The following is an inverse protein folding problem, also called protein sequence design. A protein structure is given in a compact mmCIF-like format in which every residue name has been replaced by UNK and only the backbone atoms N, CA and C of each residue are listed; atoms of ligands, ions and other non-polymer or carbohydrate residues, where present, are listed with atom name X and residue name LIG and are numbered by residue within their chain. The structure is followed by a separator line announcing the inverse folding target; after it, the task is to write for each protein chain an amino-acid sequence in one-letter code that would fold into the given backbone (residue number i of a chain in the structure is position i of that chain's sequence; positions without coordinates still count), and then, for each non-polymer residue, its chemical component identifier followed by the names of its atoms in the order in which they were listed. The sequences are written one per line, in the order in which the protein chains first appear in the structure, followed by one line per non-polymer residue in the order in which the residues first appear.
data_IF_467652538721
#
_entry.id   IF_467652538721
#
_cell.length_a   1.000
_cell.length_b   1.000
_cell.length_c   1.000
_cell.angle_alpha   90.00
_cell.angle_beta   90.00
_cell.angle_gamma   90.00
#
_symmetry.space_group_name_H-M   'P 1'
#
loop_
_entity.id
_entity.type
_entity.pdbx_description
1 polymer ?
#
# COMPACT_ATOMS: atom_id res chain seq x y z
N UNK A 1 -15.66 -41.36 41.11
CA UNK A 1 -14.23 -40.89 40.19
C UNK A 1 -13.95 -39.73 39.87
N UNK A 2 -13.81 -38.71 40.94
CA UNK A 2 -14.00 -37.50 40.81
C UNK A 2 -12.83 -37.02 39.76
N UNK A 3 -12.92 -36.51 38.60
CA UNK A 3 -11.93 -36.05 38.12
C UNK A 3 -11.49 -34.44 38.47
N UNK A 4 -10.78 -34.04 38.84
CA UNK A 4 -10.54 -32.92 38.75
C UNK A 4 -9.95 -32.79 37.82
N UNK A 5 -10.40 -31.81 36.95
CA UNK A 5 -9.77 -30.12 36.22
C UNK A 5 -9.18 -29.54 36.79
N UNK A 6 -7.66 -30.24 36.55
CA UNK A 6 -6.49 -28.84 36.51
C UNK A 6 -7.08 -27.91 36.15
N UNK A 7 -7.49 -26.65 37.17
CA UNK A 7 -7.26 -25.73 36.94
C UNK A 7 -5.99 -25.07 36.58
N UNK A 8 -6.79 -24.08 35.30
CA UNK A 8 -5.03 -23.86 34.42
C UNK A 8 -4.48 -22.46 35.28
N UNK A 9 -3.19 -22.76 35.85
CA UNK A 9 -2.27 -22.07 37.25
C UNK A 9 -2.70 -20.10 36.12
N UNK A 10 -3.00 -20.07 34.83
CA UNK A 10 -3.33 -18.81 34.06
C UNK A 10 -4.77 -18.32 34.77
N UNK A 11 -5.33 -19.75 35.43
CA UNK A 11 -7.04 -18.71 35.38
C UNK A 11 -7.11 -18.42 36.86
N UNK A 12 -6.08 -18.59 37.74
CA UNK A 12 -5.90 -18.40 39.21
C UNK A 12 -5.42 -16.91 39.29
N UNK A 13 -4.51 -16.37 38.35
CA UNK A 13 -3.90 -15.12 38.27
C UNK A 13 -4.84 -14.34 38.72
N UNK A 14 -4.11 -13.14 39.69
CA UNK A 14 -4.90 -12.16 40.25
C UNK A 14 -5.21 -11.43 38.56
N UNK A 15 -5.81 -10.06 38.89
CA UNK A 15 -6.70 -9.21 37.72
C UNK A 15 -5.23 -8.69 37.24
N UNK A 16 -4.47 -8.14 37.88
CA UNK A 16 -3.10 -7.61 37.72
C UNK A 16 -2.66 -8.21 36.93
N UNK A 17 -2.00 -9.50 37.33
CA UNK A 17 -1.26 -10.36 36.28
C UNK A 17 -1.92 -10.90 35.21
N UNK A 18 -3.44 -11.28 35.25
CA UNK A 18 -3.63 -11.07 34.31
C UNK A 18 -3.53 -10.06 32.74
N UNK A 19 -3.69 -8.38 33.25
CA UNK A 19 -3.52 -7.56 32.87
C UNK A 19 -2.22 -7.46 32.11
N UNK A 20 -1.07 -7.74 32.80
CA UNK A 20 0.07 -7.65 32.47
C UNK A 20 0.34 -8.88 30.81
N UNK A 21 0.17 -10.09 31.00
CA UNK A 21 -0.45 -11.21 30.14
C UNK A 21 -0.55 -10.30 29.48
N UNK A 22 -2.10 -9.82 29.31
CA UNK A 22 -2.40 -9.29 28.13
C UNK A 22 -1.44 -8.47 27.13
N UNK A 23 -1.22 -6.87 28.09
CA UNK A 23 -0.02 -6.21 27.91
C UNK A 23 1.34 -6.63 26.82
N UNK A 24 1.27 -8.48 27.33
CA UNK A 24 2.41 -8.86 26.79
C UNK A 24 2.33 -9.68 25.47
N UNK A 25 1.17 -9.61 24.80
CA UNK A 25 0.75 -10.45 24.32
C UNK A 25 1.24 -10.06 22.24
N UNK A 26 2.27 -10.56 22.01
CA UNK A 26 2.57 -10.22 20.62
C UNK A 26 2.14 -10.03 19.71
N UNK A 27 0.85 -10.09 19.38
CA UNK A 27 -0.41 -9.74 18.68
C UNK A 27 -1.45 -10.25 18.56
N UNK A 28 -2.53 -9.07 17.77
CA UNK A 28 -4.00 -9.58 17.83
C UNK A 28 -4.62 -10.34 17.67
N UNK A 29 -3.89 -11.26 16.67
CA UNK A 29 -4.32 -12.83 16.62
C UNK A 29 -4.63 -13.68 18.19
N UNK A 30 -3.26 -13.15 19.06
CA UNK A 30 -2.95 -13.71 20.07
C UNK A 30 -4.41 -13.54 21.32
N UNK A 31 -4.28 -12.38 21.07
CA UNK A 31 -5.69 -11.84 22.14
C UNK A 31 -6.53 -11.80 22.00
N UNK A 32 -6.65 -12.50 20.75
CA UNK A 32 -8.31 -12.62 20.58
C UNK A 32 -8.53 -13.96 20.72
N UNK A 33 -7.31 -15.38 20.27
CA UNK A 33 -7.14 -16.50 20.83
C UNK A 33 -7.36 -16.78 22.26
N UNK A 34 -6.89 -15.85 23.31
CA UNK A 34 -6.57 -15.78 24.64
C UNK A 34 -7.52 -15.46 25.15
N UNK A 35 -8.80 -14.10 24.97
CA UNK A 35 -9.89 -13.67 25.32
C UNK A 35 -11.32 -14.97 24.91
N UNK A 36 -11.20 -15.47 23.63
CA UNK A 36 -11.86 -16.35 23.14
C UNK A 36 -11.71 -17.63 24.28
N UNK A 37 -10.66 -18.29 24.56
CA UNK A 37 -10.13 -19.23 25.27
C UNK A 37 -10.44 -19.45 26.92
N UNK A 38 -10.81 -18.51 27.89
CA UNK A 38 -11.08 -17.66 28.94
C UNK A 38 -11.68 -17.00 28.93
N UNK A 39 -12.47 -17.29 29.84
CA UNK A 39 -13.97 -15.73 30.21
C UNK A 39 -13.12 -14.95 31.24
N UNK A 40 -12.32 -15.33 32.23
CA UNK A 40 -11.34 -14.94 32.81
C UNK A 40 -10.63 -13.49 32.12
N UNK A 41 -9.86 -13.98 31.17
CA UNK A 41 -8.78 -12.89 30.50
C UNK A 41 -9.89 -12.36 29.62
N UNK A 42 -11.47 -13.04 29.27
CA UNK A 42 -12.41 -12.03 27.96
C UNK A 42 -12.92 -11.06 29.60
N UNK A 43 -13.41 -10.91 30.54
CA UNK A 43 -13.69 -9.95 31.83
C UNK A 43 -12.66 -9.00 31.62
N UNK A 44 -11.68 -9.29 32.02
CA UNK A 44 -10.24 -8.48 32.28
C UNK A 44 -9.84 -7.42 30.78
N UNK A 45 -10.02 -8.01 29.59
CA UNK A 45 -9.94 -7.20 28.61
C UNK A 45 -10.99 -6.53 28.30
N UNK A 46 -12.34 -7.02 28.67
CA UNK A 46 -13.62 -5.79 28.20
C UNK A 46 -13.65 -4.97 29.14
N UNK A 47 -12.93 -4.93 29.93
CA UNK A 47 -12.71 -3.81 31.47
C UNK A 47 -12.32 -2.35 30.94
N UNK A 48 -12.20 -1.51 31.80
CA UNK A 48 -11.86 -0.15 31.54
C UNK A 48 -10.77 -0.02 30.83
N UNK A 49 -9.62 -0.94 30.87
CA UNK A 49 -8.07 -1.01 30.32
C UNK A 49 -8.50 -1.29 28.56
N UNK A 50 -9.23 -1.57 28.01
CA UNK A 50 -9.35 -2.25 26.77
C UNK A 50 -8.44 -1.82 25.61
N UNK A 51 -8.54 -0.27 25.70
CA UNK A 51 -8.57 0.60 24.81
C UNK A 51 -6.62 0.25 25.52
N UNK A 52 -6.36 0.48 25.80
CA UNK A 52 -4.91 0.31 26.49
C UNK A 52 -4.22 -0.35 26.39
N UNK A 53 -4.99 -1.77 26.57
CA UNK A 53 -4.34 -3.58 26.25
C UNK A 53 -4.21 -3.79 24.57
N UNK A 54 -4.99 -2.59 23.55
CA UNK A 54 -5.23 -3.11 22.21
C UNK A 54 -4.20 -2.49 21.67
N UNK A 55 -3.74 -0.69 22.45
CA UNK A 55 -3.05 -0.43 21.44
C UNK A 55 -1.69 -0.87 21.82
N UNK A 56 -1.00 -1.26 22.93
CA UNK A 56 0.55 -2.13 23.72
C UNK A 56 0.20 -3.26 22.05
N UNK A 57 -0.66 -3.94 22.33
CA UNK A 57 -0.65 -5.26 21.57
C UNK A 57 -0.55 -5.18 19.79
N UNK A 58 -0.88 -3.86 19.44
CA UNK A 58 -0.88 -3.38 18.37
C UNK A 58 0.70 -2.89 18.15
N UNK A 59 1.17 -2.32 19.20
CA UNK A 59 2.71 -1.56 19.53
C UNK A 59 3.82 -2.89 19.13
N UNK A 60 2.73 -3.97 19.86
CA UNK A 60 4.17 -5.15 20.09
C UNK A 60 3.99 -5.81 18.58
N UNK A 61 3.01 -6.06 17.96
CA UNK A 61 2.82 -6.33 16.51
C UNK A 61 3.26 -6.08 16.02
N UNK A 62 3.65 -4.41 15.99
CA UNK A 62 3.85 -3.72 14.37
C UNK A 62 5.29 -2.88 14.48
N UNK A 63 5.61 -3.05 15.99
CA UNK A 63 7.02 -2.31 16.57
C UNK A 63 6.23 -0.46 16.60
N UNK A 64 6.87 0.69 17.37
CA UNK A 64 6.17 1.67 17.84
C UNK A 64 7.08 2.49 16.21
N UNK A 65 7.46 2.81 15.45
CA UNK A 65 7.70 3.05 14.12
C UNK A 65 6.47 2.78 13.22
N UNK A 66 6.36 1.86 13.19
CA UNK A 66 5.21 1.16 12.10
C UNK A 66 3.96 1.65 12.71
N UNK A 67 3.62 1.53 14.09
CA UNK A 67 2.55 1.82 14.54
C UNK A 67 2.30 3.73 14.54
N UNK A 68 3.20 4.52 14.61
CA UNK A 68 3.31 5.79 14.22
C UNK A 68 2.08 5.98 12.46
N UNK A 69 3.20 5.35 11.71
CA UNK A 69 2.00 5.53 10.11
C UNK A 69 0.61 5.06 10.17
N UNK A 70 0.54 3.58 10.97
CA UNK A 70 -0.76 3.37 11.53
C UNK A 70 -2.15 4.47 11.80
N UNK A 71 -1.31 4.63 12.88
CA UNK A 71 -2.22 6.13 13.37
C UNK A 71 -2.46 7.45 12.62
N UNK A 72 -1.28 7.23 11.90
CA UNK A 72 -1.58 8.48 11.04
C UNK A 72 -2.74 7.90 9.81
N UNK A 73 -2.79 6.66 9.18
CA UNK A 73 -3.47 6.23 8.37
C UNK A 73 -5.33 6.30 8.81
N UNK A 74 -5.17 6.15 10.17
CA UNK A 74 -6.87 5.76 11.19
C UNK A 74 -6.92 7.42 10.85
N UNK A 75 -6.41 8.19 11.10
CA UNK A 75 -6.64 9.39 11.06
C UNK A 75 -6.72 10.06 9.62
N UNK A 76 -6.48 9.97 8.68
CA UNK A 76 -6.36 10.02 7.25
C UNK A 76 -7.79 9.18 6.94
N UNK A 77 -8.02 7.82 7.06
CA UNK A 77 -9.41 7.35 6.58
C UNK A 77 -10.78 8.32 7.62
N UNK A 78 -10.48 8.48 8.88
CA UNK A 78 -11.24 9.34 9.30
C UNK A 78 -11.90 10.63 8.59
N UNK A 79 -10.62 11.27 7.82
CA UNK A 79 -10.94 12.66 7.61
C UNK A 79 -11.91 12.65 6.05
N UNK A 80 -11.71 11.18 5.50
CA UNK A 80 -12.76 11.11 4.05
C UNK A 80 -14.17 11.13 4.89
N UNK A 81 -14.68 10.47 5.63
CA UNK A 81 -15.81 10.53 6.33
C UNK A 81 -16.52 11.77 6.60
N UNK A 82 -15.37 13.18 6.38
CA UNK A 82 -16.26 14.13 7.17
C UNK A 82 -16.13 15.02 5.57
N UNK A 83 -15.66 14.57 4.93
CA UNK A 83 -15.57 15.07 3.26
C UNK A 83 -16.73 14.98 2.00
N UNK A 84 -17.76 14.31 2.68
CA UNK A 84 -18.75 13.74 1.92
C UNK A 84 -19.38 15.06 1.24
N UNK A 85 -20.05 15.22 0.22
CA UNK A 85 -20.13 16.03 -0.63
C UNK A 85 -21.48 16.78 -0.92
N UNK A 86 -21.91 17.65 -0.04
CA UNK A 86 -22.50 18.73 0.03
C UNK A 86 -23.12 18.76 -1.15
N UNK A 87 -24.70 18.72 -2.09
CA UNK A 87 -25.07 18.76 -3.36
C UNK A 87 -25.45 20.08 -3.90
N UNK A 88 -24.81 21.17 -2.70
CA UNK A 88 -25.79 22.64 -3.02
C UNK A 88 -24.59 23.94 -2.44
N UNK A 89 -23.11 23.45 -2.14
CA UNK A 89 -23.02 24.46 -1.67
C UNK A 89 -21.01 24.83 -2.18
N UNK A 90 -20.88 25.64 -1.95
CA UNK A 90 -19.26 25.95 -2.42
C UNK A 90 -18.32 26.60 -0.78
N UNK A 91 -19.23 26.41 0.23
CA UNK A 91 -18.84 26.38 1.57
C UNK A 91 -18.17 25.18 2.33
N UNK A 92 -19.02 24.09 1.77
CA UNK A 92 -18.05 22.63 2.62
C UNK A 92 -16.30 22.55 1.68
N UNK A 93 -16.56 23.40 0.42
CA UNK A 93 -15.22 23.25 -0.04
C UNK A 93 -14.03 23.88 0.68
N UNK A 94 -14.34 24.78 1.29
CA UNK A 94 -13.27 25.65 2.09
C UNK A 94 -13.23 24.75 3.14
N UNK A 95 -14.22 24.09 4.21
CA UNK A 95 -14.02 24.10 5.32
C UNK A 95 -12.86 22.14 5.31
N UNK A 96 -13.28 21.94 3.76
CA UNK A 96 -12.57 20.59 3.37
C UNK A 96 -11.35 20.91 3.48
N UNK A 97 -10.90 21.67 2.65
CA UNK A 97 -9.91 22.36 2.37
C UNK A 97 -8.99 22.53 3.22
N UNK A 98 -9.71 23.09 4.72
CA UNK A 98 -8.99 23.86 6.12
C UNK A 98 -8.49 22.36 6.28
N UNK A 99 -9.62 21.67 6.81
CA UNK A 99 -9.28 20.43 7.46
C UNK A 99 -7.91 19.97 6.51
N UNK A 100 -8.52 19.57 5.28
CA UNK A 100 -6.48 18.90 4.51
C UNK A 100 -5.80 19.44 5.12
N UNK A 101 -5.60 20.61 4.78
CA UNK A 101 -4.41 21.69 5.01
C UNK A 101 -3.59 21.76 6.69
N UNK A 102 -4.87 21.48 7.46
CA UNK A 102 -4.59 21.05 9.11
C UNK A 102 -3.86 19.70 9.09
N UNK A 103 -4.32 18.69 8.46
CA UNK A 103 -3.90 17.44 8.17
C UNK A 103 -2.51 17.33 7.75
N UNK A 104 -2.46 18.20 6.72
CA UNK A 104 -0.81 17.93 5.91
C UNK A 104 0.01 18.94 6.71
N UNK A 105 0.16 19.84 7.38
CA UNK A 105 0.33 20.79 7.90
C UNK A 105 0.69 20.07 9.75
N UNK A 106 0.07 19.18 10.17
CA UNK A 106 0.19 18.33 11.16
C UNK A 106 1.61 17.96 12.01
N UNK A 107 2.12 18.29 12.60
CA UNK A 107 3.15 17.83 12.51
C UNK A 107 3.99 16.25 12.43
N UNK A 108 4.97 16.40 12.07
CA UNK A 108 5.58 14.48 12.11
C UNK A 108 5.47 13.57 13.55
N UNK A 109 5.74 14.20 14.75
CA UNK A 109 5.41 14.10 15.88
C UNK A 109 4.29 14.15 16.43
N UNK A 110 2.88 12.96 16.62
CA UNK A 110 1.52 13.14 16.65
C UNK A 110 1.81 12.01 17.99
N UNK A 111 1.11 12.00 18.85
CA UNK A 111 0.89 10.73 19.62
C UNK A 111 -0.53 10.59 19.45
N UNK A 112 -1.02 9.61 20.00
CA UNK A 112 -2.34 8.66 20.01
C UNK A 112 -3.72 9.29 20.36
N UNK A 113 -3.10 9.95 21.46
CA UNK A 113 -3.98 11.41 22.30
C UNK A 113 -4.54 12.40 21.72
N UNK A 114 -3.44 13.28 21.06
CA UNK A 114 -3.08 13.91 20.21
C UNK A 114 -3.92 13.91 18.82
N UNK A 115 -4.25 13.04 18.34
CA UNK A 115 -4.82 12.37 17.29
C UNK A 115 -6.15 11.98 17.70
N UNK A 116 -6.77 11.89 18.62
CA UNK A 116 -8.18 11.35 19.48
C UNK A 116 -8.85 9.87 19.12
N UNK A 117 -7.67 8.78 18.57
CA UNK A 117 -7.51 7.52 17.85
C UNK A 117 -8.72 7.09 19.43
N UNK A 118 -10.06 6.22 19.15
CA UNK A 118 -10.72 5.59 19.87
C UNK A 118 -9.95 4.18 19.89
N UNK A 119 -10.85 3.41 20.78
CA UNK A 119 -10.85 1.92 20.31
C UNK A 119 -11.63 1.36 19.20
N UNK A 120 -12.46 2.03 18.46
CA UNK A 120 -13.27 1.45 17.28
C UNK A 120 -12.22 1.41 16.23
N UNK A 121 -11.38 2.89 16.02
CA UNK A 121 -10.60 3.18 14.78
C UNK A 121 -9.87 2.17 15.43
N UNK A 122 -9.10 1.68 16.25
CA UNK A 122 -8.09 0.71 16.01
C UNK A 122 -8.61 -0.52 15.86
N UNK A 123 -9.60 -1.24 16.62
CA UNK A 123 -10.47 -2.52 16.11
C UNK A 123 -10.77 -2.20 14.68
N UNK A 124 -11.33 -1.04 13.83
CA UNK A 124 -10.96 -1.26 12.42
C UNK A 124 -10.00 -1.20 11.99
N UNK A 125 -8.76 -0.72 12.23
CA UNK A 125 -7.36 -0.96 11.78
C UNK A 125 -6.55 -2.41 11.89
N UNK A 126 -7.04 -2.89 13.41
CA UNK A 126 -6.76 -4.38 13.51
C UNK A 126 -6.86 -5.33 12.24
N UNK A 127 -8.35 -4.80 11.53
CA UNK A 127 -9.04 -6.14 11.21
C UNK A 127 -8.07 -5.75 9.56
N UNK A 128 -7.28 -4.88 9.46
CA UNK A 128 -6.62 -4.46 8.05
C UNK A 128 -4.51 -5.21 8.12
N UNK A 129 -4.87 -5.52 9.45
CA UNK A 129 -3.62 -6.08 9.79
C UNK A 129 -2.80 -7.51 8.91
N UNK A 130 -3.65 -8.48 8.94
CA UNK A 130 -3.58 -9.48 7.65
C UNK A 130 -3.27 -9.31 6.34
N UNK A 131 -4.08 -8.46 6.01
CA UNK A 131 -3.50 -7.92 4.81
C UNK A 131 -2.35 -6.88 4.39
N UNK A 132 -2.01 -6.53 5.81
CA UNK A 132 -0.88 -5.73 5.87
C UNK A 132 0.37 -6.82 5.87
N UNK A 133 0.44 -7.59 6.35
CA UNK A 133 1.43 -8.69 6.75
C UNK A 133 1.40 -9.63 5.44
N UNK A 134 0.43 -10.07 5.08
CA UNK A 134 0.41 -10.48 3.58
C UNK A 134 1.62 -10.00 2.34
N UNK A 135 0.87 -8.75 2.42
CA UNK A 135 1.09 -7.70 1.28
C UNK A 135 2.86 -7.40 1.98
N UNK A 136 3.00 -7.29 3.09
CA UNK A 136 4.26 -7.04 3.21
C UNK A 136 5.51 -8.55 3.09
N UNK A 137 4.91 -9.58 3.73
CA UNK A 137 5.68 -11.03 2.74
C UNK A 137 6.02 -10.70 1.41
N UNK A 138 4.93 -10.60 0.72
CA UNK A 138 4.84 -10.74 -0.61
C UNK A 138 5.56 -9.69 -1.62
N UNK A 139 5.83 -8.99 -0.50
CA UNK A 139 7.21 -7.84 -1.15
C UNK A 139 8.72 -8.31 -0.72
N UNK A 140 8.72 -8.89 0.15
CA UNK A 140 9.83 -9.42 1.06
C UNK A 140 9.98 -10.71 -0.23
N UNK A 141 9.04 -11.39 -0.23
CA UNK A 141 9.70 -12.96 -1.39
C UNK A 141 9.89 -12.52 -2.64
N UNK A 142 9.06 -11.59 -3.20
CA UNK A 142 9.41 -10.97 -4.58
C UNK A 142 10.74 -10.26 -5.01
N UNK A 143 10.96 -9.27 -3.67
CA UNK A 143 12.14 -8.69 -3.89
C UNK A 143 12.96 -8.78 -2.98
N UNK A 144 13.55 -8.63 -1.58
CA UNK A 144 14.15 -8.58 -1.02
C UNK A 144 14.88 -9.89 -0.80
N UNK A 145 14.21 -11.07 -1.13
CA UNK A 145 14.31 -12.56 -0.99
C UNK A 145 15.30 -13.14 -2.04
N UNK A 146 15.11 -11.84 -3.46
CA UNK A 146 16.27 -12.36 -4.45
C UNK A 146 17.66 -11.51 -4.20
N UNK A 147 18.55 -12.15 -4.82
CA UNK A 147 19.48 -11.38 -5.34
C UNK A 147 20.00 -10.33 -6.35
N UNK A 148 19.91 -8.78 -5.65
CA UNK A 148 19.93 -7.72 -6.26
C UNK A 148 20.33 -7.83 -8.01
N UNK A 149 21.51 -8.73 -7.86
CA UNK A 149 22.50 -8.90 -9.38
C UNK A 149 21.88 -10.02 -10.23
N UNK A 150 21.68 -10.84 -9.34
CA UNK A 150 21.45 -12.12 -10.21
C UNK A 150 19.83 -12.59 -10.34
N UNK A 151 19.20 -11.97 -9.76
CA UNK A 151 17.46 -12.05 -9.35
C UNK A 151 17.42 -13.71 -9.17
N UNK A 152 18.33 -14.29 -8.49
CA UNK A 152 18.19 -15.70 -8.01
C UNK A 152 17.76 -15.74 -6.89
N UNK A 153 16.82 -16.79 -6.33
CA UNK A 153 16.52 -16.19 -4.56
C UNK A 153 17.54 -16.61 -4.01
N UNK A 154 18.29 -15.81 -3.04
CA UNK A 154 18.92 -16.37 -1.95
C UNK A 154 18.71 -17.46 -0.88
N UNK A 155 20.02 -18.55 -1.46
CA UNK A 155 19.60 -19.93 -0.31
C UNK A 155 19.36 -19.52 0.91
N UNK A 156 18.57 -20.30 2.04
CA UNK A 156 18.41 -20.33 3.18
C UNK A 156 20.28 -21.04 3.70
N UNK A 157 20.62 -21.27 3.32
CA UNK A 157 21.98 -21.69 3.61
C UNK A 157 23.61 -20.74 3.31
N UNK A 158 23.42 -20.14 2.97
CA UNK A 158 24.10 -18.96 2.83
C UNK A 158 24.52 -18.00 3.99
N UNK A 159 25.89 -17.47 4.65
CA UNK A 159 25.87 -16.59 5.57
C UNK A 159 25.06 -15.07 5.63
N UNK A 160 24.65 -14.65 4.21
CA UNK A 160 23.95 -13.93 3.62
C UNK A 160 22.25 -14.15 3.77
N UNK A 161 22.12 -15.27 4.03
CA UNK A 161 20.59 -16.16 3.67
C UNK A 161 20.00 -15.61 5.20
N UNK A 162 20.24 -15.17 6.45
CA UNK A 162 19.96 -14.64 7.40
C UNK A 162 18.38 -14.06 6.80
N UNK A 163 17.38 -14.47 7.67
CA UNK A 163 15.73 -13.92 6.94
C UNK A 163 15.72 -12.47 7.25
N UNK A 164 15.01 -11.91 6.20
CA UNK A 164 14.52 -10.13 6.58
C UNK A 164 14.54 -10.20 8.24
N UNK A 165 15.40 -8.69 8.53
CA UNK A 165 15.22 -8.48 9.92
C UNK A 165 13.99 -7.69 9.99
N UNK A 166 13.64 -7.59 11.01
CA UNK A 166 12.23 -6.84 11.36
C UNK A 166 12.54 -5.08 11.05
N UNK A 167 13.66 -4.97 10.61
CA UNK A 167 13.61 -3.55 10.21
C UNK A 167 13.53 -3.45 8.74
N UNK A 168 13.93 -4.25 8.17
CA UNK A 168 13.24 -4.22 6.98
C UNK A 168 11.95 -4.70 6.30
N UNK A 169 11.17 -5.46 7.01
CA UNK A 169 9.87 -5.51 7.34
C UNK A 169 9.58 -4.30 7.83
N UNK A 170 9.70 -3.82 9.01
CA UNK A 170 8.95 -2.17 9.14
C UNK A 170 9.23 -1.46 8.04
N UNK A 171 10.37 -0.99 7.03
CA UNK A 171 10.53 -0.44 6.32
C UNK A 171 9.36 -0.39 5.20
N UNK A 172 9.27 -1.60 5.04
CA UNK A 172 8.05 -2.10 4.07
C UNK A 172 7.09 -1.71 4.33
N UNK A 173 6.31 -1.78 6.05
CA UNK A 173 4.89 -1.95 6.15
C UNK A 173 4.68 -0.24 6.62
N UNK A 174 5.74 0.61 6.88
CA UNK A 174 5.57 2.09 6.98
C UNK A 174 5.47 2.56 5.73
N UNK A 175 6.18 2.09 4.45
CA UNK A 175 5.62 2.72 2.91
C UNK A 175 4.62 2.02 2.39
N UNK A 176 4.23 1.21 2.95
CA UNK A 176 2.60 0.62 2.42
C UNK A 176 1.37 1.91 2.83
N UNK A 177 1.92 1.47 4.52
CA UNK A 177 0.77 2.48 5.63
C UNK A 177 1.02 4.29 4.74
N UNK A 178 2.09 4.42 4.52
CA UNK A 178 2.06 5.84 4.07
C UNK A 178 1.50 6.13 2.85
N UNK A 179 1.66 5.06 2.05
CA UNK A 179 0.87 5.18 0.50
C UNK A 179 -0.73 5.31 1.19
N UNK A 180 -1.24 4.06 2.02
CA UNK A 180 -2.63 4.27 2.40
C UNK A 180 -2.79 5.51 2.67
N UNK A 181 -2.29 5.93 3.86
CA UNK A 181 -2.35 7.61 4.54
C UNK A 181 -2.57 8.64 3.17
N UNK A 182 -1.45 8.66 2.24
CA UNK A 182 -1.73 9.02 0.81
C UNK A 182 -3.24 8.90 0.30
N UNK A 183 -3.65 7.51 -0.09
CA UNK A 183 -4.90 7.19 -1.04
C UNK A 183 -6.00 7.90 -0.07
N UNK A 184 -5.89 7.48 1.57
CA UNK A 184 -6.85 8.36 2.16
C UNK A 184 -7.19 9.67 2.03
N UNK A 185 -6.32 10.80 2.50
CA UNK A 185 -5.78 12.06 2.41
C UNK A 185 -6.59 12.72 1.50
N UNK A 186 -6.30 12.23 -0.14
CA UNK A 186 -6.56 12.61 -1.60
C UNK A 186 -7.87 11.92 -2.12
N UNK A 187 -8.55 10.91 -1.19
CA UNK A 187 -9.90 10.62 -1.53
C UNK A 187 -10.98 11.32 -1.16
N UNK A 188 -12.42 11.70 -1.96
CA UNK A 188 -14.22 11.96 -1.37
C UNK A 188 -14.62 10.78 -1.03
N UNK A 189 -15.36 11.25 -0.36
CA UNK A 189 -16.76 9.89 -0.09
C UNK A 189 -17.89 10.46 -0.79
N UNK A 190 -18.21 9.85 -1.93
CA UNK A 190 -19.56 10.12 -2.48
C UNK A 190 -20.81 9.54 -2.22
N UNK A 191 -21.16 10.37 -1.65
CA UNK A 191 -22.94 10.38 -0.50
C UNK A 191 -24.03 9.74 -1.89
N UNK A 192 -24.05 10.50 -2.82
CA UNK A 192 -24.65 10.42 -4.10
C UNK A 192 -24.43 9.21 -4.67
N UNK A 193 -23.24 7.93 -4.67
CA UNK A 193 -23.44 6.93 -5.21
C UNK A 193 -24.61 5.92 -4.55
N UNK A 194 -24.76 6.04 -3.06
CA UNK A 194 -25.04 5.10 -2.23
C UNK A 194 -26.87 5.87 -2.96
N UNK A 195 -27.04 6.78 -3.47
CA UNK A 195 -28.13 7.49 -3.86
C UNK A 195 -28.85 7.32 -5.35
N UNK A 196 -27.95 7.07 -6.22
CA UNK A 196 -27.93 7.52 -7.76
C UNK A 196 -29.20 6.91 -8.24
N UNK A 197 -30.28 7.57 -8.49
CA UNK A 197 -31.18 7.23 -9.32
C UNK A 197 -31.87 5.99 -10.22
N UNK A 198 -30.85 5.17 -10.46
CA UNK A 198 -30.87 4.16 -11.36
C UNK A 198 -31.48 2.57 -10.18
N UNK A 199 -31.95 2.53 -8.95
CA UNK A 199 -32.78 1.67 -8.53
C UNK A 199 -33.77 0.79 -9.75
N UNK A 200 -34.16 1.25 -10.27
CA UNK A 200 -35.09 1.13 -11.25
C UNK A 200 -34.77 0.18 -12.60
N UNK A 201 -33.39 -0.12 -12.76
CA UNK A 201 -33.07 -0.83 -14.26
C UNK A 201 -32.36 -1.98 -13.47
N UNK A 202 -32.74 -3.16 -12.70
CA UNK A 202 -32.15 -4.15 -12.58
C UNK A 202 -32.34 -5.15 -13.63
N UNK A 203 -31.41 -5.04 -14.83
CA UNK A 203 -31.63 -6.37 -15.61
C UNK A 203 -31.82 -7.82 -15.02
N UNK A 204 -32.79 -8.47 -14.49
CA UNK A 204 -32.98 -9.18 -14.02
C UNK A 204 -32.57 -10.71 -14.88
N UNK A 205 -31.63 -10.78 -16.51
CA UNK A 205 -31.58 -11.54 -16.73
C UNK A 205 -29.83 -11.92 -17.56
N UNK A 206 -29.23 -10.57 -17.12
CA UNK A 206 -27.96 -10.60 -17.42
C UNK A 206 -26.83 -11.43 -16.77
N UNK A 207 -25.57 -11.33 -17.47
CA UNK A 207 -24.54 -13.69 -17.17
C UNK A 207 -24.45 -13.07 -15.69
N UNK A 208 -24.13 -11.45 -15.20
CA UNK A 208 -23.39 -11.56 -13.92
C UNK A 208 -24.14 -11.34 -13.03
N UNK A 209 -25.69 -11.47 -12.99
CA UNK A 209 -26.65 -11.44 -11.76
C UNK A 209 -26.75 -12.77 -10.98
N UNK A 210 -26.12 -13.95 -11.55
CA UNK A 210 -26.17 -15.19 -11.31
C UNK A 210 -24.50 -15.29 -10.42
N UNK A 211 -23.82 -14.11 -10.50
CA UNK A 211 -22.80 -13.69 -10.41
C UNK A 211 -22.44 -12.68 -8.60
N UNK A 212 -24.03 -12.30 -8.48
CA UNK A 212 -24.47 -10.84 -7.49
C UNK A 212 -23.47 -9.78 -8.16
N UNK A 213 -23.69 -9.18 -9.23
CA UNK A 213 -22.69 -7.94 -9.36
C UNK A 213 -24.09 -6.74 -9.75
N UNK A 214 -24.62 -5.54 -9.67
CA UNK A 214 -25.27 -4.25 -10.03
C UNK A 214 -24.39 -3.57 -11.26
N UNK A 215 -25.33 -2.59 -12.12
CA UNK A 215 -24.94 -2.33 -13.54
C UNK A 215 -24.53 -0.61 -13.00
N UNK A 216 -23.31 -0.17 -14.00
CA UNK A 216 -23.43 1.45 -13.58
C UNK A 216 -22.60 1.59 -15.56
N UNK A 217 -22.68 2.61 -15.47
CA UNK A 217 -22.77 3.61 -17.09
C UNK A 217 -21.37 4.14 -16.99
N UNK A 218 -20.88 4.23 -18.29
CA UNK A 218 -20.13 5.67 -19.05
C UNK A 218 -19.44 6.47 -18.49
N UNK A 219 -20.77 7.44 -18.14
CA UNK A 219 -21.09 8.53 -17.82
C UNK A 219 -20.31 8.78 -16.08
N UNK A 220 -20.78 7.19 -15.62
CA UNK A 220 -19.63 7.54 -14.16
C UNK A 220 -17.87 8.01 -14.09
N UNK A 221 -17.21 7.13 -15.21
CA UNK A 221 -15.75 7.15 -15.51
C UNK A 221 -15.60 8.57 -15.59
N UNK A 222 -15.80 9.17 -16.75
CA UNK A 222 -15.97 10.16 -17.03
C UNK A 222 -15.88 11.69 -16.21
N UNK A 223 -17.05 11.18 -14.93
CA UNK A 223 -17.46 12.28 -13.82
C UNK A 223 -16.61 11.94 -12.80
N UNK A 224 -16.06 10.45 -12.38
CA UNK A 224 -14.92 10.44 -11.54
C UNK A 224 -13.62 11.49 -11.99
N UNK A 225 -13.30 12.06 -12.86
CA UNK A 225 -12.66 12.65 -12.98
C UNK A 225 -12.89 14.12 -12.77
N UNK A 226 -13.27 14.40 -11.84
CA UNK A 226 -13.66 16.06 -11.06
C UNK A 226 -12.30 16.28 -11.06
N UNK A 227 -11.95 17.11 -11.85
CA UNK A 227 -11.22 18.34 -11.72
C UNK A 227 -10.61 18.91 -10.70
N UNK A 228 -11.03 18.43 -9.66
CA UNK A 228 -10.09 19.09 -8.07
C UNK A 228 -8.73 18.22 -8.79
N UNK A 229 -7.87 19.27 -9.14
CA UNK A 229 -6.52 18.53 -9.23
C UNK A 229 -6.00 19.15 -8.13
N UNK A 230 -5.22 18.28 -7.39
CA UNK A 230 -4.39 18.73 -6.49
C UNK A 230 -3.15 19.42 -6.52
N UNK A 231 -3.13 21.02 -6.01
CA UNK A 231 -2.13 21.59 -6.20
C UNK A 231 -0.80 21.16 -6.13
N UNK A 232 -0.04 21.19 -7.13
CA UNK A 232 1.29 20.44 -6.44
C UNK A 232 2.14 20.93 -4.98
N UNK A 233 1.53 22.16 -4.43
CA UNK A 233 2.16 22.22 -3.05
C UNK A 233 1.13 21.63 -2.43
N UNK A 234 0.00 21.18 -2.29
CA UNK A 234 -0.47 20.01 -1.19
C UNK A 234 0.26 18.80 -1.59
N UNK A 235 1.01 18.37 -2.36
CA UNK A 235 1.83 16.86 -2.53
C UNK A 235 2.91 17.16 -2.18
N UNK A 236 3.43 18.18 -2.62
CA UNK A 236 4.69 18.69 -1.62
C UNK A 236 4.67 19.01 0.10
N UNK A 237 3.85 18.97 0.23
CA UNK A 237 3.05 19.45 1.80
C UNK A 237 3.02 18.28 2.87
N UNK A 238 2.53 17.11 1.50
CA UNK A 238 2.40 15.80 2.12
C UNK A 238 3.35 15.13 1.79
N UNK A 239 4.45 14.64 1.32
CA UNK A 239 6.07 14.56 0.87
C UNK A 239 6.91 15.19 1.79
N UNK A 240 6.80 16.74 2.41
CA UNK A 240 8.21 17.33 3.05
C UNK A 240 7.43 16.87 4.53
N UNK A 241 6.95 15.69 4.92
CA UNK A 241 6.82 14.95 6.25
C UNK A 241 8.12 14.15 6.09
N UNK A 242 8.24 13.71 4.85
CA UNK A 242 9.00 12.53 5.17
C UNK A 242 10.61 12.47 4.53
N UNK A 243 11.20 12.21 4.87
CA UNK A 243 13.05 12.24 4.82
C UNK A 243 13.05 11.51 3.07
N UNK A 244 14.11 11.87 2.52
CA UNK A 244 14.29 11.69 0.71
C UNK A 244 14.45 10.28 0.66
N UNK A 245 14.73 9.48 1.38
CA UNK A 245 14.80 8.05 1.60
C UNK A 245 13.52 7.23 1.90
N UNK A 246 12.80 8.00 2.60
CA UNK A 246 11.17 7.38 3.24
C UNK A 246 10.51 7.78 1.93
N UNK A 247 10.41 8.50 1.47
CA UNK A 247 9.92 8.80 -0.01
C UNK A 247 9.98 7.77 -1.03
N UNK A 248 11.43 7.59 -1.08
CA UNK A 248 12.09 6.13 -1.98
C UNK A 248 11.71 5.15 -1.67
N UNK A 249 11.19 4.79 -0.37
CA UNK A 249 10.81 3.98 0.53
C UNK A 249 9.45 3.09 -0.43
N UNK A 250 8.33 4.63 -0.12
CA UNK A 250 7.17 4.50 -1.20
C UNK A 250 7.43 4.41 -2.34
N UNK A 251 8.09 5.12 -2.92
CA UNK A 251 8.41 4.81 -4.72
C UNK A 251 8.70 3.52 -4.55
N UNK A 252 9.65 2.45 -4.17
CA UNK A 252 10.11 1.32 -4.08
C UNK A 252 8.49 0.23 -4.02
N UNK A 253 8.01 0.46 -3.30
CA UNK A 253 6.44 -0.03 -2.86
C UNK A 253 5.25 0.05 -4.23
N UNK A 254 5.58 1.16 -4.74
CA UNK A 254 4.65 1.70 -5.87
C UNK A 254 4.81 1.12 -7.01
N UNK A 255 6.47 0.77 -7.22
CA UNK A 255 6.46 0.42 -8.45
C UNK A 255 6.67 -1.19 -8.47
N UNK A 256 6.55 -1.63 -6.98
CA UNK A 256 6.47 -3.51 -6.94
C UNK A 256 4.84 -3.61 -7.09
N UNK A 257 3.98 -2.60 -6.60
CA UNK A 257 2.50 -2.68 -7.08
C UNK A 257 2.11 -2.42 -7.99
N UNK A 258 2.71 -1.26 -9.12
CA UNK A 258 2.59 -1.61 -10.32
C UNK A 258 2.53 -2.92 -11.53
N UNK A 259 4.10 -3.76 -10.77
CA UNK A 259 4.08 -4.68 -11.70
C UNK A 259 3.85 -5.76 -11.17
N UNK A 260 3.08 -5.92 -9.83
CA UNK A 260 2.38 -7.08 -9.17
C UNK A 260 0.58 -7.03 -10.13
N UNK A 261 -0.08 -5.82 -9.97
CA UNK A 261 -1.26 -5.48 -11.49
C UNK A 261 -0.73 -5.87 -12.42
N UNK A 262 0.05 -5.58 -13.34
CA UNK A 262 0.43 -5.50 -14.75
C UNK A 262 0.81 -7.08 -14.79
N UNK A 263 1.67 -7.62 -13.40
CA UNK A 263 1.76 -8.94 -14.51
C UNK A 263 0.35 -10.21 -14.46
N UNK A 264 -0.55 -9.46 -13.08
CA UNK A 264 -2.04 -10.14 -13.77
C UNK A 264 -2.45 -9.95 -14.86
N UNK A 265 -2.56 -8.53 -15.21
CA UNK A 265 -2.70 -8.38 -16.98
C UNK A 265 -2.12 -9.18 -17.88
N UNK A 266 -0.63 -9.37 -17.81
CA UNK A 266 -0.48 -10.50 -18.99
C UNK A 266 0.09 -11.53 -18.76
N UNK A 267 -0.88 -12.17 -17.31
CA UNK A 267 -1.08 -13.66 -17.13
C UNK A 267 -2.52 -13.78 -17.60
N UNK A 268 -3.52 -13.15 -17.73
CA UNK A 268 -4.88 -13.23 -17.46
C UNK A 268 -5.64 -12.64 -19.08
N UNK A 269 -5.05 -12.11 -20.18
CA UNK A 269 -5.84 -11.80 -21.16
C UNK A 269 -6.68 -11.98 -21.68
N UNK A 270 -7.36 -13.28 -21.54
CA UNK A 270 -8.52 -13.49 -21.28
C UNK A 270 -9.50 -13.16 -20.80
N UNK A 271 -9.23 -12.67 -19.60
CA UNK A 271 -10.21 -12.96 -18.12
C UNK A 271 -10.71 -11.24 -18.46
N UNK A 272 -9.56 -9.84 -18.27
CA UNK A 272 -9.66 -9.19 -18.69
C UNK A 272 -10.00 -8.65 -20.09
N UNK A 273 -10.21 -9.51 -20.82
CA UNK A 273 -11.10 -8.97 -22.19
C UNK A 273 -12.50 -9.15 -22.19
N UNK A 274 -12.68 -10.19 -21.46
CA UNK A 274 -14.30 -10.25 -21.30
C UNK A 274 -14.90 -9.19 -20.63
N UNK A 275 -14.23 -8.74 -19.79
CA UNK A 275 -14.27 -7.58 -18.44
C UNK A 275 -14.23 -6.29 -19.64
N UNK A 276 -13.71 -5.96 -20.89
CA UNK A 276 -13.69 -5.29 -21.56
C UNK A 276 -14.87 -5.18 -22.44
N UNK A 277 -15.11 -6.39 -23.40
CA UNK A 277 -16.61 -6.56 -23.70
C UNK A 277 -17.55 -5.96 -23.13
N UNK A 278 -17.18 -6.50 -21.71
CA UNK A 278 -18.40 -6.32 -20.70
C UNK A 278 -18.93 -4.63 -20.69
N UNK A 279 -17.61 -4.09 -20.32
CA UNK A 279 -17.60 -2.28 -20.28
C UNK A 279 -17.97 -1.45 -21.58
N UNK A 280 -16.95 -1.91 -22.45
CA UNK A 280 -17.36 -1.34 -24.13
C UNK A 280 -19.30 -1.75 -24.35
N UNK A 281 -19.68 -2.79 -23.80
CA UNK A 281 -21.02 -2.87 -23.87
C UNK A 281 -22.42 -2.47 -23.22
N UNK A 282 -21.85 -1.88 -21.81
CA UNK A 282 -22.35 -0.63 -21.05
C UNK A 282 -22.40 0.59 -21.62
N UNK A 283 -21.33 0.84 -22.20
CA UNK A 283 -21.05 2.46 -22.66
C UNK A 283 -20.94 2.60 -24.18
N UNK A 284 -21.41 2.07 -24.25
CA UNK A 284 -20.95 1.54 -26.13
C UNK A 284 -22.68 2.01 -26.46
N UNK A 285 -23.21 1.83 -28.02
CA UNK A 285 -24.57 1.76 -28.19
C UNK A 285 -25.75 1.19 -27.82
N UNK A 286 -26.60 1.52 -27.12
CA UNK A 286 -27.60 0.50 -26.22
C UNK A 286 -28.13 -0.30 -27.36
N UNK A 287 -28.59 0.26 -28.55
CA UNK A 287 -29.00 -0.64 -29.78
C UNK A 287 -28.23 -1.79 -30.19
N UNK A 288 -26.82 -1.98 -29.82
CA UNK A 288 -26.24 -3.30 -30.03
C UNK A 288 -26.19 -4.12 -28.67
N UNK A 289 -26.52 -5.45 -29.15
CA UNK A 289 -25.94 -6.69 -28.16
C UNK A 289 -24.90 -7.01 -27.50
N UNK A 290 -24.91 -7.63 -26.67
CA UNK A 290 -23.40 -8.02 -25.97
C UNK A 290 -22.97 -8.98 -26.88
N UNK A 291 -23.71 -9.88 -27.83
CA UNK A 291 -22.71 -10.48 -29.35
C UNK A 291 -22.75 -9.86 -30.09
N UNK A 292 -22.98 -8.75 -30.39
CA UNK A 292 -22.29 -7.72 -31.45
C UNK A 292 -21.08 -6.66 -30.90
N UNK A 293 -20.97 -6.65 -29.73
CA UNK A 293 -20.03 -5.87 -29.22
C UNK A 293 -18.87 -6.84 -29.21
N UNK A 294 -19.04 -8.04 -28.49
CA UNK A 294 -17.76 -8.76 -28.32
C UNK A 294 -17.30 -9.55 -30.09
N UNK A 295 -18.32 -9.18 -30.78
CA UNK A 295 -17.39 -9.47 -32.68
C UNK A 295 -17.34 -8.52 -32.88
N UNK A 296 -17.13 -7.09 -31.99
CA UNK A 296 -16.90 -5.96 -32.90
C UNK A 296 -15.67 -5.98 -33.39
N UNK A 297 -15.00 -5.78 -34.38
CA UNK A 297 -13.58 -4.97 -35.07
C UNK A 297 -13.12 -3.91 -34.10
N UNK A 298 -13.91 -3.19 -34.17
CA UNK A 298 -13.99 -1.46 -32.52
C UNK A 298 -13.67 -1.79 -31.45
N UNK A 299 -13.80 -3.07 -30.51
CA UNK A 299 -12.95 -3.28 -29.59
C UNK A 299 -11.77 -2.23 -29.55
N UNK A 300 -11.10 -1.77 -28.62
CA UNK A 300 -10.39 -1.10 -28.41
C UNK A 300 -9.27 -1.45 -27.99
N UNK A 301 -8.01 -2.40 -28.79
CA UNK A 301 -6.72 -2.80 -27.64
C UNK A 301 -6.32 -1.64 -27.07
N UNK A 302 -6.29 -1.88 -25.77
CA UNK A 302 -6.08 -1.40 -24.31
C UNK A 302 -4.48 -1.16 -24.49
N UNK A 303 -3.83 -0.24 -24.45
CA UNK A 303 -2.21 0.33 -24.61
C UNK A 303 -1.60 0.39 -22.83
N UNK A 304 -0.33 0.43 -22.66
CA UNK A 304 0.04 0.07 -22.05
C UNK A 304 -0.10 0.96 -21.18
N UNK A 305 -0.43 2.56 -21.30
CA UNK A 305 -0.95 3.62 -20.83
C UNK A 305 -2.03 3.43 -20.45
N UNK A 306 -3.38 2.71 -20.58
CA UNK A 306 -4.10 2.42 -20.18
C UNK A 306 -4.32 1.32 -18.86
N UNK A 307 -2.93 0.29 -19.39
CA UNK A 307 -2.27 -0.87 -18.05
C UNK A 307 -2.12 0.10 -16.69
N UNK A 308 -1.39 1.02 -16.90
CA UNK A 308 -0.66 1.91 -16.25
C UNK A 308 -1.51 2.90 -14.74
N UNK A 309 -3.03 3.47 -16.02
CA UNK A 309 -4.06 4.04 -15.14
C UNK A 309 -4.80 2.83 -13.98
N UNK A 310 -5.04 1.56 -14.92
CA UNK A 310 -5.27 0.77 -14.12
C UNK A 310 -4.86 0.10 -12.57
N UNK A 311 -3.46 -0.26 -12.86
CA UNK A 311 -2.80 -0.47 -11.52
C UNK A 311 -2.68 0.51 -11.21
N UNK A 312 -2.48 1.53 -10.91
CA UNK A 312 -2.64 2.87 -9.99
C UNK A 312 -4.25 3.34 -9.43
N UNK A 313 -5.16 2.99 -10.43
CA UNK A 313 -6.63 2.93 -9.44
C UNK A 313 -6.94 1.30 -8.40
N UNK A 314 -6.22 0.68 -9.38
CA UNK A 314 -6.06 -0.62 -7.97
C UNK A 314 -4.85 -0.18 -6.99
N UNK A 315 -4.43 0.23 -6.68
CA UNK A 315 -3.35 0.79 -5.06
C UNK A 315 -4.21 1.46 -4.93
N UNK A 316 -5.31 2.82 -5.35
CA UNK A 316 -6.05 3.54 -5.10
C UNK A 316 -7.02 3.07 -3.94
N UNK A 317 -7.68 1.49 -4.39
CA UNK A 317 -8.15 0.53 -3.18
C UNK A 317 -7.71 0.23 -1.96
N UNK A 318 -6.22 0.15 -1.76
CA UNK A 318 -5.56 0.04 -0.68
C UNK A 318 -4.83 -1.21 -1.00
N UNK A 319 -4.15 -1.55 0.31
CA UNK A 319 -3.40 -2.91 0.56
C UNK A 319 -3.98 -4.11 0.70
N UNK A 320 -5.56 -3.91 1.03
CA UNK A 320 -6.40 -5.28 1.09
C UNK A 320 -6.83 -5.52 -0.28
N UNK A 321 -7.06 -4.41 -1.32
CA UNK A 321 -7.23 -5.21 -2.66
C UNK A 321 -6.12 -6.32 -3.30
N UNK A 322 -4.78 -6.14 -2.96
CA UNK A 322 -4.37 -6.68 -3.25
C UNK A 322 -4.15 -8.18 -2.41
N UNK A 323 -4.01 -8.48 -1.77
CA UNK A 323 -4.08 -9.16 -0.24
C UNK A 323 -5.21 -9.95 -1.05
N UNK A 324 -6.56 -9.36 -1.29
CA UNK A 324 -7.56 -10.46 -1.62
C UNK A 324 -7.18 -10.84 -2.91
N UNK A 325 -6.99 -10.30 -3.82
CA UNK A 325 -6.84 -10.82 -5.18
C UNK A 325 -5.44 -11.84 -5.34
N UNK A 326 -4.05 -11.56 -4.59
CA UNK A 326 -3.49 -12.90 -3.92
C UNK A 326 -3.92 -14.46 -3.69
N UNK A 327 -5.07 -14.14 -2.57
CA UNK A 327 -5.54 -15.24 -1.84
C UNK A 327 -6.78 -16.16 -2.50
N UNK A 328 -7.18 -15.27 -4.14
CA UNK A 328 -8.01 -16.21 -4.98
C UNK A 328 -6.92 -16.77 -5.70
N UNK A 329 -7.81 -18.20 -5.87
CA UNK A 329 -6.69 -19.24 -6.75
C UNK A 329 -7.02 -18.94 -8.60
N UNK A 330 -8.17 -19.19 -8.92
CA UNK A 330 -8.02 -18.28 -10.44
C UNK A 330 -8.35 -17.25 -11.10
N UNK A 331 -7.55 -16.77 -12.15
CA UNK A 331 -7.68 -15.63 -12.94
C UNK A 331 -8.79 -15.01 -13.49
N UNK A 332 -9.87 -15.84 -13.21
CA UNK A 332 -11.49 -15.11 -13.40
C UNK A 332 -11.62 -14.43 -12.26
N UNK A 333 -11.38 -15.35 -11.04
CA UNK A 333 -11.75 -14.87 -9.56
C UNK A 333 -10.92 -13.45 -9.21
N UNK A 334 -10.05 -13.72 -9.82
CA UNK A 334 -8.29 -12.20 -9.42
C UNK A 334 -9.06 -11.11 -10.23
N UNK A 335 -9.68 -10.79 -11.75
CA UNK A 335 -9.99 -10.10 -12.10
C UNK A 335 -11.24 -9.76 -11.69
N UNK A 336 -12.30 -10.49 -11.56
CA UNK A 336 -13.56 -10.12 -11.00
C UNK A 336 -13.13 -9.15 -9.44
N UNK A 337 -12.51 -9.81 -8.45
CA UNK A 337 -12.19 -8.85 -7.34
C UNK A 337 -11.77 -7.50 -7.77
N UNK A 338 -10.50 -7.55 -8.89
CA UNK A 338 -10.36 -6.04 -9.57
C UNK A 338 -10.99 -4.97 -9.62
N UNK A 339 -11.86 -5.58 -10.76
CA UNK A 339 -13.10 -5.17 -11.52
C UNK A 339 -14.43 -4.56 -10.61
N UNK A 340 -14.62 -5.37 -9.53
CA UNK A 340 -15.67 -5.08 -8.36
C UNK A 340 -14.96 -4.20 -7.68
N UNK A 341 -13.82 -4.29 -7.28
CA UNK A 341 -13.21 -2.94 -6.49
C UNK A 341 -13.13 -1.45 -6.96
N UNK A 342 -12.91 -1.63 -8.28
CA UNK A 342 -12.92 -0.76 -8.99
C UNK A 342 -14.23 0.18 -9.17
N UNK A 343 -15.23 -1.24 -9.45
CA UNK A 343 -16.80 -0.62 -9.68
C UNK A 343 -17.13 -0.49 -8.25
N UNK A 344 -17.28 -1.61 -7.40
CA UNK A 344 -17.86 -1.15 -6.24
C UNK A 344 -17.34 0.40 -5.09
N UNK A 345 -18.11 1.10 -5.34
CA UNK A 345 -17.98 2.30 -3.78
C UNK A 345 -17.43 4.05 -4.84
N UNK A 346 -18.35 4.67 -5.12
CA UNK A 346 -18.37 5.70 -4.67
C UNK A 346 -16.99 7.08 -3.87
N UNK A 347 -15.68 6.00 -3.76
CA UNK A 347 -14.77 7.30 -3.42
C UNK A 347 -14.32 7.68 -5.08
N UNK A 348 -15.02 9.28 -5.13
CA UNK A 348 -14.43 10.15 -6.19
C UNK A 348 -12.88 10.70 -5.85
N UNK A 349 -11.72 10.02 -6.18
CA UNK A 349 -10.44 10.65 -6.24
C UNK A 349 -10.20 11.69 -6.36
N UNK A 350 -9.66 12.54 -5.80
CA UNK A 350 -9.12 13.88 -6.47
C UNK A 350 -8.07 13.37 -7.49
N UNK A 351 -8.55 13.89 -9.00
CA UNK A 351 -7.42 13.41 -10.12
C UNK A 351 -6.36 14.22 -9.46
N UNK A 352 -5.44 12.76 -9.19
CA UNK A 352 -3.93 12.79 -8.75
C UNK A 352 -3.92 12.36 -10.35
N UNK A 353 -3.73 13.23 -11.79
CA UNK A 353 -2.27 13.03 -12.33
C UNK A 353 -1.23 12.63 -11.65
N UNK A 354 -1.12 11.44 -11.95
CA UNK A 354 0.34 10.86 -11.05
C UNK A 354 0.39 10.77 -10.00
N UNK A 355 -0.42 9.63 -9.34
CA UNK A 355 -0.51 8.68 -7.95
C UNK A 355 0.97 8.63 -7.79
N UNK A 356 1.02 9.40 -6.44
CA UNK A 356 2.54 9.49 -6.44
C UNK A 356 3.87 9.14 -7.58
N UNK A 357 3.25 9.56 -8.53
CA UNK A 357 4.44 9.40 -10.10
C UNK A 357 5.31 10.34 -10.11
N UNK A 358 5.11 11.36 -8.99
CA UNK A 358 6.18 12.62 -8.62
C UNK A 358 7.71 11.33 -7.86
N UNK A 359 8.45 11.99 -8.75
CA UNK A 359 10.21 10.99 -8.71
C UNK A 359 10.51 12.03 -7.70
N UNK A 360 11.09 11.08 -6.77
CA UNK A 360 12.20 12.29 -5.63
C UNK A 360 12.29 13.50 -6.58
N UNK A 361 12.85 13.66 -7.97
CA UNK A 361 13.29 14.89 -8.72
C UNK A 361 12.55 15.93 -8.53
N UNK A 362 10.81 15.38 -9.05
CA UNK A 362 10.21 16.14 -9.44
C UNK A 362 9.89 16.90 -8.00
N UNK A 363 9.75 16.15 -7.29
CA UNK A 363 9.38 16.73 -5.46
C UNK A 363 10.53 17.81 -5.40
N UNK A 364 11.47 17.61 -5.65
CA UNK A 364 12.75 18.54 -5.13
C UNK A 364 12.61 19.61 -6.46
N UNK A 365 12.63 19.32 -7.83
CA UNK A 365 12.50 20.50 -7.86
C UNK A 365 11.04 21.97 -8.07
N UNK A 366 10.42 20.78 -7.14
CA UNK A 366 8.47 21.98 -6.84
C UNK A 366 9.09 22.57 -5.58
N UNK A 367 9.79 21.53 -5.10
CA UNK A 367 10.57 22.45 -3.57
C UNK A 367 11.40 23.32 -3.88
N UNK A 368 12.29 23.63 -5.02
CA UNK A 368 13.15 24.25 -5.18
C UNK A 368 13.38 25.84 -6.02
N UNK A 369 11.22 25.75 -6.56
CA UNK A 369 11.16 26.66 -7.60
C UNK A 369 11.50 27.96 -6.94
N UNK A 370 11.32 27.84 -5.10
CA UNK A 370 12.51 29.57 -4.60
C UNK A 370 13.79 29.58 -4.81
N UNK A 371 14.77 30.29 -5.42
CA UNK A 371 15.85 30.19 -5.85
C UNK A 371 16.27 30.24 -5.04
N UNK A 372 16.07 30.39 -3.06
CA UNK A 372 16.82 30.25 -2.01
C UNK A 372 16.77 29.03 -1.41
N UNK A 373 15.93 28.02 -2.05
CA UNK A 373 16.12 27.06 -1.57
C UNK A 373 17.25 25.78 -2.31
N UNK A 374 17.39 25.98 -3.18
CA UNK A 374 18.77 25.42 -3.70
C UNK A 374 20.06 25.06 -2.81
N UNK A 375 20.28 27.01 -2.78
CA UNK A 375 21.42 26.84 -2.48
C UNK A 375 21.54 26.36 -0.46
N UNK A 376 20.59 26.20 0.05
CA UNK A 376 20.55 26.26 1.09
C UNK A 376 20.34 24.46 0.88
N UNK A 377 19.64 23.60 0.01
CA UNK A 377 19.85 22.13 0.14
C UNK A 377 21.22 21.76 -0.45
N UNK A 378 22.13 22.55 -1.39
CA UNK A 378 23.38 22.15 -1.52
C UNK A 378 24.37 22.41 -0.62
N UNK A 379 24.23 23.44 0.76
CA UNK A 379 24.87 23.45 1.94
C UNK A 379 24.58 22.55 3.08
N UNK A 380 22.42 22.39 2.56
CA UNK A 380 22.79 21.03 3.90
C UNK A 380 22.81 19.30 3.12
N UNK A 381 22.72 19.12 1.91
CA UNK A 381 23.33 18.36 1.74
C UNK A 381 24.65 17.50 1.77
N UNK A 382 25.41 18.86 1.29
CA UNK A 382 26.65 19.04 1.59
C UNK A 382 27.13 18.88 3.33
N UNK A 383 26.59 19.46 4.05
CA UNK A 383 26.42 19.18 6.02
C UNK A 383 25.65 17.69 5.75
N UNK A 384 24.73 17.36 5.21
CA UNK A 384 24.74 16.10 5.54
C UNK A 384 26.00 14.73 5.38
N UNK A 385 26.32 15.47 4.05
CA UNK A 385 27.54 14.63 3.37
C UNK A 385 28.81 14.49 4.19
N UNK A 386 29.28 15.72 4.81
CA UNK A 386 29.95 16.13 5.69
C UNK A 386 29.97 16.22 7.06
N UNK A 387 28.60 16.04 7.59
CA UNK A 387 28.36 15.43 9.18
C UNK A 387 28.49 14.15 9.75
N UNK A 388 28.01 13.05 8.66
CA UNK A 388 27.87 11.53 8.43
C UNK A 388 29.20 11.30 8.35
N UNK A 389 30.05 11.31 9.29
CA UNK A 389 31.87 11.23 9.98
C UNK A 389 31.79 9.77 10.68
N UNK A 390 30.51 9.48 11.23
CA UNK A 390 30.19 8.10 11.64
C UNK A 390 29.32 7.72 11.05
N UNK A 391 29.71 6.57 10.07
CA UNK A 391 28.87 5.61 9.75
C UNK A 391 27.88 4.90 11.04
N UNK A 392 26.73 5.44 10.55
CA UNK A 392 25.65 3.83 11.50
C UNK A 392 25.76 3.17 10.10
N UNK A 393 26.26 2.60 10.11
CA UNK A 393 26.84 1.51 9.07
C UNK A 393 25.74 0.14 10.15
N UNK A 394 24.80 0.33 10.76
CA UNK A 394 24.00 0.08 11.26
C UNK A 394 22.42 0.94 11.22
N UNK A 395 22.24 1.95 10.27
CA UNK A 395 21.45 3.09 9.97
C UNK A 395 20.65 2.47 9.20
N UNK A 396 19.40 3.41 9.45
CA UNK A 396 18.23 3.14 8.41
C UNK A 396 17.92 3.17 6.84
N UNK A 397 19.15 4.01 6.63
CA UNK A 397 19.27 4.45 5.10
C UNK A 397 20.36 4.55 4.03
N UNK A 398 21.43 3.12 5.10
CA UNK A 398 22.34 3.03 4.50
C UNK A 398 22.43 2.98 3.03
N UNK A 399 21.81 2.27 2.39
CA UNK A 399 21.31 1.57 0.87
C UNK A 399 21.24 3.05 0.28
N UNK A 400 20.66 3.87 0.26
CA UNK A 400 20.23 5.48 0.33
C UNK A 400 21.28 6.30 -0.04
N UNK A 401 22.30 6.36 0.95
CA UNK A 401 23.39 6.59 1.65
C UNK A 401 24.18 6.61 0.43
N UNK A 402 24.47 5.30 0.06
CA UNK A 402 25.67 4.63 -0.84
C UNK A 402 25.08 5.18 -2.37
N UNK A 403 24.14 5.33 -2.84
CA UNK A 403 23.65 5.45 -4.02
C UNK A 403 24.06 7.02 -4.21
N UNK A 404 23.49 7.63 -3.60
CA UNK A 404 23.63 9.24 -3.29
C UNK A 404 24.95 10.00 -3.80
N UNK A 405 26.19 9.18 -3.19
CA UNK A 405 27.29 9.44 -2.62
C UNK A 405 28.16 9.35 -4.17
N UNK A 406 27.24 8.38 -5.36
CA UNK A 406 28.48 7.93 -6.07
C UNK A 406 27.91 8.84 -7.22
N UNK A 407 26.66 9.83 -7.00
CA UNK A 407 25.74 9.83 -8.26
C UNK A 407 25.85 11.53 -7.73
N UNK A 408 25.87 12.23 -6.79
CA UNK A 408 26.03 13.55 -6.40
C UNK A 408 25.44 14.48 -7.83
N UNK A 409 24.06 13.97 -7.70
CA UNK A 409 22.83 14.32 -8.64
C UNK A 409 23.13 14.52 -10.06
N UNK A 410 23.68 13.27 -10.79
CA UNK A 410 23.41 13.08 -12.06
C UNK A 410 21.85 12.57 -12.60
N UNK A 411 21.09 13.77 -12.78
CA UNK A 411 19.98 13.29 -13.49
C UNK A 411 19.49 12.23 -14.35
N UNK A 412 20.48 11.94 -15.09
CA UNK A 412 20.06 11.39 -16.53
C UNK A 412 20.31 10.22 -16.22
N UNK A 413 21.34 9.62 -15.28
CA UNK A 413 22.01 8.65 -14.66
C UNK A 413 21.04 8.55 -13.47
N UNK A 414 19.93 8.80 -13.11
CA UNK A 414 19.04 8.91 -11.97
C UNK A 414 17.74 8.14 -12.56
N UNK A 415 17.23 8.77 -13.61
CA UNK A 415 16.35 8.18 -14.42
C UNK A 415 16.41 6.62 -15.47
N UNK A 416 17.74 6.50 -15.50
CA UNK A 416 17.83 5.39 -16.15
C UNK A 416 18.36 3.99 -15.06
N UNK A 417 18.76 4.39 -14.19
CA UNK A 417 19.50 3.58 -13.15
C UNK A 417 18.57 3.47 -12.05
N UNK A 418 17.41 4.30 -11.61
CA UNK A 418 16.65 4.60 -9.95
C UNK A 418 15.68 3.00 -10.56
N UNK A 419 14.80 3.04 -11.89
CA UNK A 419 14.45 2.51 -12.11
C UNK A 419 14.63 0.67 -12.08
N UNK A 420 15.87 0.21 -11.95
CA UNK A 420 16.92 -0.67 -11.71
C UNK A 420 17.00 -0.42 -10.25
N UNK A 421 17.21 -0.06 -9.57
CA UNK A 421 17.11 0.71 -7.81
C UNK A 421 15.93 -0.60 -7.39
N UNK A 422 15.09 0.47 -7.63
CA UNK A 422 13.61 0.06 -7.30
C UNK A 422 12.55 -1.14 -7.39
N UNK A 423 13.60 -1.53 -8.62
CA UNK A 423 13.01 -2.78 -8.70
C UNK A 423 13.07 -4.11 -7.92
N UNK A 424 14.41 -4.10 -7.04
CA UNK A 424 14.78 -4.84 -6.13
C UNK A 424 14.32 -4.48 -4.65
N UNK A 425 14.34 -3.21 -4.42
CA UNK A 425 13.69 -2.30 -3.25
C UNK A 425 14.81 -1.79 -2.26
N UNK A 426 16.18 -1.42 -3.13
CA UNK A 426 17.39 -1.12 -2.50
C UNK A 426 17.40 -0.22 -1.44
N UNK A 427 16.48 0.37 -0.95
CA UNK A 427 16.21 1.42 0.42
C UNK A 427 15.70 0.17 1.51
N UNK A 428 15.34 -0.90 1.45
CA UNK A 428 14.77 -1.43 2.05
C UNK A 428 15.28 -2.41 2.88
N UNK A 429 16.77 -2.81 2.20
CA UNK A 429 17.72 -3.29 2.36
C UNK A 429 18.68 -2.96 3.94
N UNK A 430 18.45 -3.62 4.83
CA UNK A 430 20.28 -3.66 5.63
C UNK A 430 21.36 -3.30 5.04
N UNK A 431 21.99 -2.80 5.84
CA UNK A 431 23.65 -2.05 5.38
C UNK A 431 24.51 -4.12 5.53
N UNK A 432 24.17 -4.38 6.58
CA UNK A 432 24.72 -5.63 6.71
C UNK A 432 24.55 -6.76 5.64
N UNK A 433 23.18 -6.53 4.68
CA UNK A 433 22.83 -7.91 4.27
C UNK A 433 23.17 -7.66 2.80
N UNK A 434 23.43 -5.94 2.49
CA UNK A 434 24.04 -5.64 1.52
C UNK A 434 25.57 -5.86 1.49
N UNK A 435 26.50 -5.60 2.64
CA UNK A 435 27.80 -5.81 2.87
C UNK A 435 27.29 -7.08 2.66
N UNK A 436 27.34 -8.31 2.87
CA UNK A 436 27.43 -9.27 2.95
C UNK A 436 27.01 -9.99 1.69
N UNK A 437 26.12 -9.17 0.76
CA UNK A 437 26.10 -10.16 -0.67
C UNK A 437 27.22 -8.60 -1.58
N UNK A 438 28.07 -8.47 -0.91
CA UNK A 438 29.19 -7.34 -1.77
C UNK A 438 28.93 -6.05 -2.53
N UNK A 439 27.40 -5.64 -2.00
CA UNK A 439 27.16 -5.04 -3.04
C UNK A 439 27.09 -2.91 -2.58
N UNK A 440 27.85 -3.24 -1.34
CA UNK A 440 28.26 -2.01 -1.12
C UNK A 440 29.50 -1.26 -1.65
N UNK A 441 30.49 -2.93 -1.90
CA UNK A 441 31.61 -2.13 -1.99
C UNK A 441 31.28 -2.32 -4.31
N UNK A 442 30.56 -2.23 -4.45
CA UNK A 442 30.50 -1.94 -6.02
C UNK A 442 29.88 -0.32 -6.45
N UNK A 443 30.57 -0.25 -7.71
CA UNK A 443 29.98 1.17 -8.63
C UNK A 443 28.12 0.99 -8.75
N UNK A 444 27.33 1.98 -8.18
CA UNK A 444 26.42 1.79 -8.85
C UNK A 444 26.02 1.62 -10.48
N UNK A 445 26.61 2.06 -10.94
CA UNK A 445 26.80 1.87 -12.45
C UNK A 445 26.78 0.71 -13.19
N UNK A 446 27.92 -0.06 -12.51
CA UNK A 446 27.94 -1.58 -12.45
C UNK A 446 26.67 -2.86 -12.42
N UNK A 447 25.74 -2.09 -11.41
CA UNK A 447 24.28 -2.79 -11.40
C UNK A 447 23.51 -2.26 -12.66
N UNK A 448 23.68 -1.99 -13.57
CA UNK A 448 23.23 -1.72 -15.00
C UNK A 448 22.55 -3.32 -15.35
N UNK A 449 21.44 -3.16 -15.18
CA UNK A 449 20.72 -4.04 -16.26
C UNK A 449 20.68 -6.00 -15.31
N UNK A 450 20.56 -5.66 -13.95
CA UNK A 450 20.77 -6.68 -13.43
C UNK A 450 20.16 -7.15 -11.92
N UNK A 451 18.90 -6.43 -12.16
CA UNK A 451 17.40 -6.38 -11.59
C UNK A 451 16.81 -7.68 -11.82
N UNK A 452 15.69 -8.16 -11.51
CA UNK A 452 14.58 -8.91 -12.07
C UNK A 452 13.94 -9.28 -13.27
N UNK A 453 14.67 -7.74 -13.91
CA UNK A 453 13.96 -7.40 -15.10
C UNK A 453 15.01 -8.00 -16.15
N UNK A 454 16.08 -8.64 -16.00
CA UNK A 454 16.76 -9.15 -17.43
C UNK A 454 17.25 -10.63 -17.60
N UNK A 455 16.38 -11.27 -17.08
CA UNK A 455 16.17 -12.93 -16.80
C UNK A 455 15.06 -12.70 -17.00
N UNK A 456 14.28 -13.34 -17.79
CA UNK A 456 13.19 -13.55 -18.71
C UNK A 456 12.38 -14.77 -17.25
N UNK A 457 12.68 -14.58 -16.13
CA UNK A 457 12.45 -15.31 -14.96
C UNK A 457 11.04 -15.40 -14.59
N UNK A 458 10.11 -15.91 -14.65
CA UNK A 458 8.71 -15.76 -14.15
C UNK A 458 7.94 -15.38 -12.57
N UNK A 459 7.93 -14.48 -12.57
CA UNK A 459 7.40 -13.48 -11.55
C UNK A 459 5.91 -14.19 -11.15
N UNK A 460 6.07 -15.04 -10.10
CA UNK A 460 4.45 -15.95 -9.68
C UNK A 460 5.32 -17.11 -9.39
N UNK A 461 5.65 -17.71 -7.90
CA UNK A 461 5.65 -18.55 -7.79
C UNK A 461 5.52 -19.61 -8.87
N UNK A 462 6.41 -19.75 -9.04
CA UNK A 462 7.07 -21.52 -9.87
C UNK A 462 6.02 -22.43 -9.58
N UNK A 463 5.18 -22.79 -10.34
CA UNK A 463 4.48 -24.50 -10.70
C UNK A 463 4.07 -25.12 -8.94
N UNK A 464 3.13 -25.26 -8.90
CA UNK A 464 1.52 -26.51 -8.32
C UNK A 464 2.17 -27.20 -9.63
N UNK A 465 3.27 -28.72 -10.00
CA UNK A 465 3.49 -28.98 -11.08
C UNK A 465 2.80 -30.61 -10.28
N UNK A 466 1.68 -30.62 -11.71
CA UNK A 466 1.49 -32.32 -11.62
C UNK A 466 0.15 -32.49 -11.33
N UNK A 467 -0.74 -33.09 -11.99
CA UNK A 467 -0.59 -33.79 -13.58
C UNK A 467 -2.05 -33.24 -14.58
N UNK A 468 -1.35 -33.51 -15.74
CA UNK A 468 -2.24 -33.90 -16.58
C UNK A 468 -2.14 -35.65 -16.29
N UNK A 469 -3.50 -36.23 -15.93
CA UNK A 469 -3.91 -37.70 -16.58
C UNK A 469 -5.24 -37.55 -17.54
N UNK A 470 -4.59 -38.23 -18.80
CA UNK A 470 -5.54 -38.73 -19.50
C UNK A 470 -6.84 -37.64 -20.35
#
# INVERSE_FOLDING_TARGET
MTTSQSQSQLEILPAELKLQVLYSLPSVSSLNSLTHSSPHFFNVYHGKEQAQILAQVLENELGREVLKDAWYVIRAARHIKLRGVDPFGNELEYKSQKILLELLRSGKELDKIELGITLDDMIWFSRKLPALQEVSIAFLENTIGNHPITGERIPSSSPSAKSPSTRELSRIQRAVLRIEAFTYIFSLENEYSLRSKYKDHEDLNGPFKRQGYNRIHRHDWVRRHHSLCLSDEQQVLFLNRYEEWEIEEMICVRDWYRREYDALYKQYPKEWKDVWIYQEWIDGDPSLTFEEVSHSEYIRVKDCSDWENISELCMRKGFELLSEVKRKETGKEKVNVIFSAIDSNAIYFIDVDDFLSMTLENWQMIRTEDATGKDIYNQTLQKYLEGQVAWDESGYNAAWCWVRRQWERDDEKWDQTGNCLRSWGYVMWDAWRLDALGILSRDVDELDMHGPKKFGGHLLSEYVIGRDDD
#
